data_IF_798432970467
#
_entry.id   IF_798432970467
#
_cell.length_a   1.000
_cell.length_b   1.000
_cell.length_c   1.000
_cell.angle_alpha   90.00
_cell.angle_beta   90.00
_cell.angle_gamma   90.00
#
_symmetry.space_group_name_H-M   'P 1'
#
loop_
_entity.id
_entity.type
_entity.pdbx_description
1 polymer ?
#
# COMPACT_ATOMS: atom_id res chain seq x y z
N UNK A 1 6.57 -25.77 63.42
CA UNK A 1 5.57 -24.80 62.56
C UNK A 1 6.18 -24.87 61.01
N UNK A 2 5.08 -25.43 60.13
CA UNK A 2 5.28 -26.50 58.85
C UNK A 2 5.58 -24.84 57.51
N UNK A 3 6.68 -25.36 57.33
CA UNK A 3 8.00 -24.28 56.00
C UNK A 3 6.64 -24.41 54.65
N UNK A 4 7.25 -23.04 54.62
CA UNK A 4 6.90 -23.19 52.84
C UNK A 4 8.27 -21.60 52.40
N UNK A 5 9.20 -22.18 51.63
CA UNK A 5 10.12 -21.66 51.18
C UNK A 5 9.31 -21.30 49.43
N UNK A 6 8.34 -20.61 49.11
CA UNK A 6 8.40 -20.25 48.02
C UNK A 6 9.37 -19.54 46.75
N UNK A 7 9.80 -20.81 46.11
CA UNK A 7 10.79 -20.73 45.07
C UNK A 7 9.96 -19.80 43.68
N UNK A 8 10.32 -18.48 43.24
CA UNK A 8 9.38 -17.57 42.30
C UNK A 8 10.36 -18.24 41.24
N UNK A 9 10.21 -19.11 40.49
CA UNK A 9 10.66 -19.50 39.29
C UNK A 9 10.41 -18.50 37.90
N UNK A 10 10.81 -17.57 38.07
CA UNK A 10 10.66 -16.70 36.74
C UNK A 10 11.15 -17.16 35.29
N UNK A 11 10.12 -17.87 35.07
CA UNK A 11 10.09 -18.28 33.36
C UNK A 11 10.09 -17.42 32.48
N UNK A 12 11.69 -16.78 32.13
CA UNK A 12 11.84 -16.16 30.88
C UNK A 12 11.12 -16.66 29.79
N UNK A 13 10.25 -16.39 29.20
CA UNK A 13 9.87 -16.81 27.78
C UNK A 13 10.33 -16.15 26.66
N UNK A 14 11.14 -17.28 25.89
CA UNK A 14 11.71 -16.12 24.63
C UNK A 14 10.87 -15.57 23.88
N UNK A 15 11.64 -14.12 24.19
CA UNK A 15 12.09 -12.86 22.69
C UNK A 15 12.49 -13.32 21.78
N UNK A 16 12.48 -14.53 21.01
CA UNK A 16 12.84 -14.02 19.65
C UNK A 16 12.48 -13.13 18.73
N UNK A 17 13.45 -12.50 18.37
CA UNK A 17 13.44 -11.67 17.59
C UNK A 17 13.00 -11.87 16.19
N UNK A 18 11.78 -11.61 15.82
CA UNK A 18 11.02 -12.06 14.58
C UNK A 18 12.01 -11.52 13.61
N UNK A 19 12.53 -12.21 12.66
CA UNK A 19 13.53 -11.54 11.59
C UNK A 19 12.31 -10.73 10.85
N UNK A 20 11.92 -9.98 11.10
CA UNK A 20 10.91 -9.22 9.68
C UNK A 20 12.13 -9.38 8.12
N UNK A 21 11.10 -10.89 8.03
CA UNK A 21 11.81 -11.90 6.53
C UNK A 21 10.93 -10.54 5.56
N UNK A 22 11.50 -10.07 4.96
CA UNK A 22 10.67 -9.15 4.15
C UNK A 22 11.27 -9.75 2.50
N UNK A 23 9.87 -9.82 1.50
CA UNK A 23 10.32 -10.40 0.44
C UNK A 23 10.08 -9.10 -1.14
N UNK A 24 10.76 -9.56 -1.95
CA UNK A 24 10.60 -8.88 -3.31
C UNK A 24 9.17 -8.46 -3.78
N UNK A 25 8.72 -7.54 -3.98
CA UNK A 25 7.23 -7.67 -4.71
C UNK A 25 7.24 -6.95 -5.49
N UNK A 26 6.56 -7.09 -6.67
CA UNK A 26 6.32 -6.14 -8.49
C UNK A 26 5.25 -5.96 -8.10
N UNK A 27 4.65 -4.81 -7.87
CA UNK A 27 3.36 -4.03 -8.51
C UNK A 27 3.56 -3.60 -9.73
N UNK A 28 2.23 -4.24 -10.14
CA UNK A 28 2.16 -3.38 -12.01
C UNK A 28 0.88 -2.88 -12.23
N UNK A 29 0.79 -2.06 -12.05
CA UNK A 29 -0.36 -1.09 -12.85
C UNK A 29 -0.27 -0.19 -14.13
N UNK A 30 -1.16 -1.15 -14.70
CA UNK A 30 -1.78 -0.64 -15.60
C UNK A 30 -2.85 0.38 -15.53
N UNK A 31 -2.37 1.35 -16.86
CA UNK A 31 -3.67 2.24 -17.28
C UNK A 31 -4.00 2.50 -17.88
N UNK A 32 -5.76 2.64 -17.90
CA UNK A 32 -6.74 2.47 -19.38
C UNK A 32 -5.85 3.96 -20.36
N UNK A 33 -6.19 3.85 -21.63
CA UNK A 33 -5.73 4.85 -23.08
C UNK A 33 -7.34 6.07 -22.30
N UNK A 34 -6.98 7.09 -21.38
CA UNK A 34 -7.77 8.22 -21.39
C UNK A 34 -7.14 9.78 -22.20
N UNK A 35 -7.80 10.89 -22.20
CA UNK A 35 -7.11 11.76 -23.08
C UNK A 35 -6.61 12.52 -21.54
N UNK A 36 -5.56 13.13 -21.41
CA UNK A 36 -5.27 14.22 -20.34
C UNK A 36 -3.41 13.51 -19.88
N UNK A 37 -3.45 14.58 -18.69
CA UNK A 37 -1.89 14.13 -18.46
C UNK A 37 -1.93 13.11 -17.92
N UNK A 38 -0.18 13.12 -17.30
CA UNK A 38 -0.53 11.77 -16.42
C UNK A 38 -0.77 11.80 -15.56
N UNK A 39 -1.49 10.78 -15.13
CA UNK A 39 -1.89 10.23 -13.69
C UNK A 39 -1.11 10.55 -12.42
N UNK A 40 -1.45 10.81 -11.37
CA UNK A 40 -1.64 10.40 -10.16
C UNK A 40 -2.11 9.85 -9.55
N UNK A 41 -1.47 8.38 -8.67
CA UNK A 41 -1.26 7.46 -7.86
C UNK A 41 -0.68 7.36 -6.72
N UNK A 42 -1.14 7.20 -5.43
CA UNK A 42 -1.02 7.01 -4.39
C UNK A 42 -1.55 5.70 -3.59
N UNK A 43 -0.14 4.92 -3.80
CA UNK A 43 -0.20 3.34 -3.72
C UNK A 43 -0.10 2.90 -2.18
N UNK A 44 -1.17 2.97 -0.99
CA UNK A 44 -0.99 2.89 0.04
C UNK A 44 -1.90 1.62 0.82
N UNK A 45 -1.57 0.91 2.17
CA UNK A 45 -1.91 -0.24 2.58
C UNK A 45 -3.10 0.11 3.74
N UNK A 46 -3.84 -0.06 4.21
CA UNK A 46 -4.85 -0.29 5.43
C UNK A 46 -4.83 -1.53 5.93
N UNK A 47 -5.03 -1.62 7.52
CA UNK A 47 -5.17 -3.00 8.46
C UNK A 47 -6.57 -3.50 7.68
N UNK A 48 -7.22 -4.50 8.69
CA UNK A 48 -8.45 -5.61 9.00
C UNK A 48 -9.59 -4.23 9.18
N UNK A 49 -9.04 -3.26 9.87
CA UNK A 49 -10.23 -2.24 10.24
C UNK A 49 -10.22 -1.29 9.45
N UNK A 50 -9.78 -1.24 8.81
CA UNK A 50 -9.36 0.16 7.45
C UNK A 50 -8.58 1.30 8.06
N UNK A 51 -7.73 1.36 9.08
CA UNK A 51 -6.63 1.96 9.25
C UNK A 51 -5.61 2.02 8.63
N UNK A 52 -5.18 3.55 8.31
CA UNK A 52 -4.24 3.95 7.27
C UNK A 52 -2.53 3.17 8.52
N UNK A 53 -2.09 1.94 7.72
CA UNK A 53 -0.44 1.73 8.22
C UNK A 53 0.74 2.32 6.97
N UNK A 54 0.42 2.65 5.86
CA UNK A 54 1.66 3.22 5.27
C UNK A 54 1.42 2.92 3.63
N UNK A 55 2.19 4.13 3.48
CA UNK A 55 2.12 4.35 2.11
C UNK A 55 3.24 3.20 1.05
N UNK A 56 3.15 2.93 -0.03
CA UNK A 56 4.02 2.23 -0.90
C UNK A 56 4.54 2.90 -1.67
N UNK A 57 4.28 3.66 -2.36
CA UNK A 57 4.53 4.78 -3.71
C UNK A 57 3.63 6.13 -4.04
N UNK A 58 4.11 6.94 -4.40
CA UNK A 58 3.34 7.96 -5.21
C UNK A 58 4.28 8.34 -6.50
N UNK A 59 3.15 7.79 -7.45
CA UNK A 59 3.20 8.43 -8.66
C UNK A 59 2.75 9.92 -8.68
N UNK A 60 3.73 11.22 -8.95
CA UNK A 60 3.51 12.42 -8.93
C UNK A 60 4.14 13.06 -8.63
N UNK A 61 5.03 14.12 -8.86
CA UNK A 61 6.28 14.55 -8.34
C UNK A 61 5.69 15.84 -7.52
N UNK A 62 4.20 16.42 -8.00
CA UNK A 62 4.28 17.94 -7.04
C UNK A 62 2.55 17.55 -6.20
N UNK A 63 3.20 17.92 -5.26
CA UNK A 63 2.40 17.79 -3.70
C UNK A 63 0.98 18.34 -4.02
N UNK A 64 0.97 19.86 -4.76
CA UNK A 64 -0.20 20.34 -4.83
C UNK A 64 -1.24 19.42 -5.80
N UNK A 65 -1.11 18.34 -5.99
CA UNK A 65 -2.14 17.89 -6.74
C UNK A 65 -2.72 16.57 -4.96
N UNK A 66 -1.67 16.43 -4.29
CA UNK A 66 -2.21 15.23 -3.96
C UNK A 66 -3.38 15.22 -2.95
N UNK A 67 -3.98 16.65 -3.05
CA UNK A 67 -5.52 16.45 -2.01
C UNK A 67 -6.58 15.62 -3.33
N UNK A 68 -6.28 15.65 -4.74
CA UNK A 68 -6.94 14.73 -5.14
C UNK A 68 -7.01 13.70 -5.54
N UNK A 69 -6.04 12.67 -4.79
CA UNK A 69 -5.76 11.61 -3.88
C UNK A 69 -6.59 11.26 -3.03
N UNK A 70 -8.02 11.84 -2.39
CA UNK A 70 -8.83 11.62 -1.92
C UNK A 70 -9.04 10.98 -0.72
N UNK A 71 -9.00 10.10 -0.89
CA UNK A 71 -9.10 8.41 0.25
C UNK A 71 -7.19 8.56 0.81
N UNK A 72 -6.30 8.84 0.17
CA UNK A 72 -5.20 8.92 0.73
C UNK A 72 -4.98 10.35 1.13
N UNK A 73 -5.45 11.47 0.71
CA UNK A 73 -4.78 12.25 1.72
C UNK A 73 -6.35 12.47 2.87
N UNK A 74 -7.11 11.60 2.95
CA UNK A 74 -7.98 11.83 4.14
C UNK A 74 -7.40 10.76 5.02
N UNK A 75 -6.97 9.70 4.58
CA UNK A 75 -6.16 8.92 5.35
C UNK A 75 -4.94 9.17 6.06
N UNK A 76 -4.33 10.42 5.61
CA UNK A 76 -3.37 10.60 6.09
C UNK A 76 -3.43 12.23 6.46
N UNK A 77 -4.39 12.33 6.76
CA UNK A 77 -4.47 13.95 6.77
C UNK A 77 -3.79 15.02 6.03
N UNK A 78 -3.61 14.59 4.81
CA UNK A 78 -2.90 15.55 4.03
C UNK A 78 -1.43 15.82 4.21
N UNK A 79 -1.43 14.74 5.05
CA UNK A 79 0.87 15.29 5.08
C UNK A 79 1.42 14.24 4.28
N UNK A 80 1.83 15.38 3.52
CA UNK A 80 3.07 15.14 2.41
C UNK A 80 4.27 14.00 2.86
N UNK A 81 4.47 14.51 4.23
CA UNK A 81 5.51 13.36 4.66
C UNK A 81 5.58 11.83 4.71
N UNK A 82 4.54 11.08 4.54
CA UNK A 82 4.22 10.14 3.85
C UNK A 82 4.42 9.46 3.00
N UNK A 83 5.39 10.36 1.79
CA UNK A 83 5.59 9.64 0.87
C UNK A 83 6.81 10.12 0.72
N UNK A 84 7.55 10.91 1.27
CA UNK A 84 8.85 11.04 1.50
C UNK A 84 10.14 10.17 1.15
N UNK A 85 10.77 10.01 -0.20
CA UNK A 85 11.91 9.14 -0.21
C UNK A 85 10.95 8.01 -1.40
N UNK A 86 9.52 8.20 -1.50
CA UNK A 86 9.02 7.31 -2.32
C UNK A 86 8.34 7.47 -3.00
N UNK A 87 8.51 8.86 -3.68
CA UNK A 87 7.49 9.26 -5.28
C UNK A 87 8.52 9.76 -6.33
N UNK A 88 8.02 9.46 -7.45
CA UNK A 88 8.38 9.05 -8.89
C UNK A 88 7.41 9.97 -9.98
N UNK A 89 7.65 9.21 -11.05
CA UNK A 89 6.74 10.44 -12.28
C UNK A 89 5.36 10.29 -12.24
N UNK A 90 4.53 11.00 -12.78
CA UNK A 90 3.01 10.56 -13.34
C UNK A 90 3.44 9.70 -13.91
N UNK A 91 2.00 8.83 -14.24
CA UNK A 91 1.91 7.86 -15.33
C UNK A 91 1.27 7.69 -16.15
N UNK A 92 1.82 8.19 -17.91
CA UNK A 92 1.20 8.21 -18.69
C UNK A 92 -0.28 7.71 -19.00
N UNK A 93 -1.21 8.03 -19.71
CA UNK A 93 -2.60 7.34 -19.94
C UNK A 93 -1.79 6.35 -21.02
N UNK A 94 -2.62 5.00 -20.84
CA UNK A 94 -2.13 3.31 -21.90
C UNK A 94 -0.94 2.96 -21.10
N UNK A 95 -0.31 3.62 -20.27
CA UNK A 95 1.43 3.09 -20.11
C UNK A 95 1.27 2.76 -18.62
N UNK A 96 1.94 1.82 -18.06
CA UNK A 96 2.61 0.93 -17.01
C UNK A 96 3.09 1.62 -15.86
N UNK A 97 2.75 1.18 -14.56
CA UNK A 97 3.93 1.57 -13.43
C UNK A 97 4.34 0.44 -13.19
N UNK A 98 5.45 -0.04 -12.65
CA UNK A 98 6.08 -0.92 -12.38
C UNK A 98 7.09 -0.61 -11.27
N UNK A 99 6.94 -1.24 -10.48
CA UNK A 99 8.07 -1.16 -9.04
C UNK A 99 7.93 -2.10 -8.12
N UNK A 100 9.39 -2.41 -8.08
CA UNK A 100 9.59 -3.61 -6.85
C UNK A 100 10.02 -3.36 -5.57
N UNK A 101 9.17 -3.41 -4.60
CA UNK A 101 9.66 -2.91 -2.98
C UNK A 101 10.03 -4.58 -2.37
N UNK A 102 10.43 -4.08 -1.41
CA UNK A 102 10.61 -5.19 -0.46
C UNK A 102 9.36 -4.72 0.74
N UNK A 103 8.32 -5.80 1.09
CA UNK A 103 6.91 -6.07 1.37
C UNK A 103 7.67 -6.96 3.02
N UNK A 104 7.18 -6.74 4.04
CA UNK A 104 6.76 -7.31 5.10
C UNK A 104 5.93 -8.68 5.13
N UNK A 105 6.60 -9.90 5.25
CA UNK A 105 5.92 -11.51 5.05
C UNK A 105 4.36 -10.86 5.99
N UNK A 106 4.44 -10.52 6.63
CA UNK A 106 3.43 -10.41 7.83
C UNK A 106 2.31 -9.56 7.01
N UNK A 107 2.64 -8.65 6.55
CA UNK A 107 1.33 -7.71 5.01
C UNK A 107 0.52 -9.12 4.71
N UNK A 108 1.20 -9.96 4.33
CA UNK A 108 0.19 -11.07 4.01
C UNK A 108 -0.66 -11.93 4.46
N UNK A 109 -1.76 -11.74 4.01
CA UNK A 109 -2.67 -13.42 4.76
C UNK A 109 -3.40 -12.89 6.17
N UNK A 110 -2.73 -11.50 6.33
CA UNK A 110 -3.04 -11.01 7.55
C UNK A 110 -5.13 -9.90 7.81
N UNK A 111 -5.15 -9.53 6.40
CA UNK A 111 -6.36 -8.88 6.33
C UNK A 111 -6.00 -7.49 6.19
N UNK A 112 -4.56 -7.51 5.58
CA UNK A 112 -4.46 -6.06 5.29
C UNK A 112 -4.64 -5.85 3.79
N UNK A 113 -5.09 -4.50 3.30
CA UNK A 113 -5.73 -3.99 2.08
C UNK A 113 -4.67 -3.27 1.36
N UNK A 114 -4.36 -3.28 0.17
CA UNK A 114 -3.61 -2.54 -1.11
C UNK A 114 -5.04 -1.75 -1.84
N UNK A 115 -4.37 -0.53 -1.57
CA UNK A 115 -5.12 0.52 -2.20
C UNK A 115 -4.74 0.88 -3.04
N UNK A 116 -5.61 2.10 -4.22
CA UNK A 116 -4.89 2.54 -5.27
C UNK A 116 -6.08 3.76 -5.35
N UNK A 117 -5.54 5.38 -4.92
CA UNK A 117 -6.07 6.39 -5.66
C UNK A 117 -5.56 6.76 -6.70
N UNK A 118 -6.51 7.45 -7.89
CA UNK A 118 -6.13 7.86 -8.76
C UNK A 118 -6.81 9.24 -9.23
N UNK A 119 -5.83 10.08 -9.65
CA UNK A 119 -6.30 11.45 -9.88
C UNK A 119 -5.58 11.87 -11.21
N UNK A 120 -6.15 12.53 -12.08
CA UNK A 120 -5.59 13.08 -13.43
C UNK A 120 -5.62 14.78 -13.30
N UNK A 121 -4.58 15.65 -13.86
CA UNK A 121 -5.04 16.75 -13.92
C UNK A 121 -6.21 17.25 -15.05
N UNK A 122 -6.95 18.46 -14.41
CA UNK A 122 -8.35 18.64 -14.84
C UNK A 122 -9.19 17.43 -15.24
N UNK A 123 -9.10 16.31 -14.32
CA UNK A 123 -10.13 15.47 -14.72
C UNK A 123 -10.89 14.93 -13.38
N UNK A 124 -11.79 13.92 -12.98
CA UNK A 124 -12.06 13.58 -11.95
C UNK A 124 -11.41 12.37 -11.44
N UNK A 125 -11.19 12.87 -10.12
CA UNK A 125 -10.78 11.94 -8.78
C UNK A 125 -11.50 10.81 -9.29
N UNK A 126 -10.60 9.75 -9.02
CA UNK A 126 -11.03 8.65 -8.18
C UNK A 126 -10.36 7.67 -7.06
N UNK A 127 -11.00 8.11 -6.07
CA UNK A 127 -10.36 7.63 -4.75
C UNK A 127 -10.96 6.29 -4.63
N UNK A 128 -9.85 5.29 -4.08
CA UNK A 128 -10.36 3.78 -3.83
C UNK A 128 -10.09 3.34 -5.49
N UNK A 129 -9.28 3.46 -6.26
CA UNK A 129 -9.55 3.38 -7.70
C UNK A 129 -9.53 1.66 -7.51
N UNK A 130 -8.73 1.55 -7.30
CA UNK A 130 -8.19 -0.33 -6.63
C UNK A 130 -8.27 -0.45 -4.84
N UNK A 131 -8.89 -1.30 -4.86
CA UNK A 131 -8.57 -2.33 -3.21
C UNK A 131 -8.52 -4.12 -3.22
N UNK A 132 -6.95 -4.51 -3.49
CA UNK A 132 -6.70 -5.76 -3.08
C UNK A 132 -6.64 -6.17 -1.64
N UNK A 133 -6.87 -7.17 -1.33
CA UNK A 133 -6.77 -7.72 -0.16
C UNK A 133 -4.68 -8.70 -0.43
N UNK A 134 -3.84 -7.94 0.62
CA UNK A 134 -2.89 -9.04 0.50
C UNK A 134 -2.54 -10.52 1.30
N UNK A 135 -3.10 -11.17 0.35
CA UNK A 135 -2.86 -12.33 0.35
C UNK A 135 -2.17 -13.09 -0.55
N UNK A 136 -1.49 -14.40 -0.06
CA UNK A 136 -0.58 -15.31 -1.10
C UNK A 136 -1.74 -15.61 -2.27
N UNK A 137 -2.89 -15.95 -2.15
CA UNK A 137 -3.40 -16.61 -3.26
C UNK A 137 -3.87 -15.81 -3.93
N UNK A 138 -3.85 -14.12 -3.89
CA UNK A 138 -4.09 -13.09 -4.97
C UNK A 138 -2.84 -12.73 -5.38
N UNK A 139 -1.81 -13.09 -5.42
CA UNK A 139 -0.59 -12.86 -5.60
C UNK A 139 -0.80 -12.87 -7.45
N UNK A 140 -0.38 -12.25 -8.51
CA UNK A 140 -0.54 -12.72 -9.57
C UNK A 140 -2.08 -12.45 -10.23
N UNK A 141 -2.73 -12.37 -9.50
CA UNK A 141 -4.50 -11.94 -10.13
C UNK A 141 -4.63 -10.55 -10.41
N UNK A 142 -4.88 -10.61 -11.51
CA UNK A 142 -5.18 -8.70 -11.76
C UNK A 142 -6.32 -8.61 -11.50
N UNK A 143 -6.68 -7.44 -11.16
CA UNK A 143 -7.80 -6.63 -10.29
C UNK A 143 -7.98 -5.33 -11.38
N UNK A 144 -9.21 -5.35 -11.70
CA UNK A 144 -10.16 -3.83 -12.34
C UNK A 144 -10.08 -2.32 -12.17
N UNK A 145 -9.25 -1.85 -11.85
CA UNK A 145 -9.72 -0.66 -11.43
C UNK A 145 -11.65 0.54 -12.12
N UNK A 146 -11.45 1.01 -11.66
CA UNK A 146 -12.51 1.95 -11.71
C UNK A 146 -12.97 2.95 -12.67
N UNK A 147 -11.39 3.13 -13.32
CA UNK A 147 -11.25 4.52 -14.44
C UNK A 147 -10.44 4.48 -15.01
N UNK A 148 -9.16 4.61 -14.07
CA UNK A 148 -7.89 5.04 -14.76
C UNK A 148 -7.18 4.11 -15.02
N UNK A 149 -7.32 3.02 -14.05
CA UNK A 149 -6.64 1.52 -13.85
C UNK A 149 -7.33 1.05 -14.54
N UNK A 150 -6.51 0.07 -16.05
CA UNK A 150 -6.76 -1.10 -16.73
C UNK A 150 -7.16 -2.47 -15.70
N UNK A 151 -5.60 -2.36 -15.07
CA UNK A 151 -5.15 -3.75 -14.14
C UNK A 151 -4.48 -3.32 -13.14
N UNK A 152 -4.40 -3.43 -11.99
CA UNK A 152 -3.47 -4.14 -11.09
C UNK A 152 -3.43 -5.48 -10.96
N UNK A 153 -2.07 -5.54 -10.85
CA UNK A 153 -1.32 -7.14 -9.70
C UNK A 153 -0.40 -6.58 -8.72
N UNK A 154 -0.30 -7.17 -8.03
CA UNK A 154 1.06 -7.57 -7.41
C UNK A 154 1.61 -9.43 -7.36
N UNK A 155 2.84 -9.25 -7.65
CA UNK A 155 3.45 -10.60 -7.82
C UNK A 155 4.89 -10.67 -6.56
N UNK A 156 4.71 -11.51 -5.82
CA UNK A 156 5.65 -12.19 -5.09
C UNK A 156 7.15 -13.32 -5.31
#
# INVERSE_FOLDING_TARGET
MKSLLASLALTTALTLPGLALAKPVTLTTKLNNYGGDGAYLALYVTDASGAYVGSLWMAGGKSKYYEHLSDWSRATGGDTGQVNGITGASVGAGRTLEITLDLADALFDAGYTLHIDAAVEDMRDSPNEVAVPLTTDGAGVPARGRRYIASFAYDM
#
